data_IF_664055280163
#
_entry.id   IF_664055280163
#
_cell.length_a   1.000
_cell.length_b   1.000
_cell.length_c   1.000
_cell.angle_alpha   90.00
_cell.angle_beta   90.00
_cell.angle_gamma   90.00
#
_symmetry.space_group_name_H-M   'P 1'
#
loop_
_entity.id
_entity.type
_entity.pdbx_description
1 polymer ?
#
# COMPACT_ATOMS: atom_id res chain seq x y z
N UNK A 1 -44.24 -18.08 -34.80
CA UNK A 1 -42.45 -17.72 -34.00
C UNK A 1 -43.21 -17.54 -32.36
N UNK A 2 -43.26 -18.91 -31.88
CA UNK A 2 -43.52 -19.09 -30.23
C UNK A 2 -42.92 -18.24 -29.26
N UNK A 3 -42.89 -16.87 -29.03
CA UNK A 3 -41.83 -16.89 -27.82
C UNK A 3 -41.73 -17.17 -26.34
N UNK A 4 -41.20 -18.21 -26.54
CA UNK A 4 -40.69 -19.35 -25.38
C UNK A 4 -40.30 -18.15 -24.39
N UNK A 5 -41.46 -18.03 -23.14
CA UNK A 5 -41.13 -17.54 -21.92
C UNK A 5 -40.38 -18.64 -20.88
N UNK A 6 -39.40 -17.78 -20.94
CA UNK A 6 -37.83 -18.88 -20.11
C UNK A 6 -39.01 -18.76 -18.44
N UNK A 7 -38.87 -19.70 -17.95
CA UNK A 7 -39.82 -20.48 -17.21
C UNK A 7 -39.51 -19.48 -15.60
N UNK A 8 -40.47 -18.49 -14.74
CA UNK A 8 -40.32 -17.85 -13.83
C UNK A 8 -38.49 -18.26 -13.07
N UNK A 9 -38.82 -19.24 -13.21
CA UNK A 9 -37.56 -20.45 -11.94
C UNK A 9 -36.28 -19.87 -12.55
N UNK A 10 -36.08 -20.53 -13.95
CA UNK A 10 -35.00 -20.15 -14.13
C UNK A 10 -34.49 -19.04 -14.28
N UNK A 11 -34.96 -17.78 -14.60
CA UNK A 11 -34.72 -16.65 -14.24
C UNK A 11 -34.35 -15.53 -13.18
N UNK A 12 -35.19 -16.51 -11.98
CA UNK A 12 -34.62 -16.48 -10.72
C UNK A 12 -33.67 -17.14 -10.24
N UNK A 13 -33.04 -18.41 -10.82
CA UNK A 13 -31.93 -19.16 -10.65
C UNK A 13 -30.62 -18.26 -11.26
N UNK A 14 -30.92 -17.63 -12.48
CA UNK A 14 -29.85 -17.01 -13.04
C UNK A 14 -29.45 -15.86 -12.65
N UNK A 15 -30.57 -14.90 -12.31
CA UNK A 15 -30.81 -13.70 -10.92
C UNK A 15 -29.31 -13.97 -10.08
N UNK A 16 -29.87 -15.29 -9.11
CA UNK A 16 -29.33 -15.19 -7.78
C UNK A 16 -28.53 -16.08 -8.09
N UNK A 17 -27.82 -17.05 -8.87
CA UNK A 17 -26.72 -17.47 -9.24
C UNK A 17 -25.74 -16.47 -9.79
N UNK A 18 -26.04 -15.56 -10.84
CA UNK A 18 -24.82 -14.65 -10.42
C UNK A 18 -24.77 -13.52 -9.33
N UNK A 19 -25.98 -13.09 -8.61
CA UNK A 19 -25.22 -12.65 -7.60
C UNK A 19 -24.48 -13.19 -6.54
N UNK A 20 -24.63 -14.59 -6.16
CA UNK A 20 -23.74 -15.47 -5.65
C UNK A 20 -22.50 -15.39 -6.05
N UNK A 21 -22.04 -16.01 -7.54
CA UNK A 21 -20.77 -15.29 -8.14
C UNK A 21 -20.14 -14.85 -7.48
N UNK A 22 -20.92 -13.43 -8.24
CA UNK A 22 -20.34 -11.90 -7.65
C UNK A 22 -19.98 -11.55 -6.68
N UNK A 23 -20.82 -12.17 -5.43
CA UNK A 23 -20.53 -12.36 -4.08
C UNK A 23 -19.37 -13.05 -3.39
N UNK A 24 -19.45 -14.19 -3.83
CA UNK A 24 -18.35 -15.28 -3.88
C UNK A 24 -16.97 -14.66 -4.20
N UNK A 25 -17.06 -14.08 -5.37
CA UNK A 25 -15.80 -13.12 -6.26
C UNK A 25 -15.45 -12.50 -5.60
N UNK A 26 -16.05 -11.23 -4.74
CA UNK A 26 -16.16 -9.88 -4.35
C UNK A 26 -15.29 -11.04 -2.35
N UNK A 27 -15.80 -11.50 -1.68
CA UNK A 27 -15.31 -12.47 -1.04
C UNK A 27 -14.16 -12.86 -1.11
N UNK A 28 -13.77 -13.19 -1.91
CA UNK A 28 -12.55 -14.21 -2.67
C UNK A 28 -11.16 -13.22 -2.50
N UNK A 29 -11.63 -12.00 -3.55
CA UNK A 29 -10.86 -11.02 -3.57
C UNK A 29 -10.36 -10.34 -2.44
N UNK A 30 -11.32 -9.88 -1.62
CA UNK A 30 -11.21 -9.36 -0.23
C UNK A 30 -10.29 -10.59 0.49
N UNK A 31 -10.41 -11.26 0.68
CA UNK A 31 -9.93 -12.18 1.85
C UNK A 31 -8.50 -12.14 1.30
N UNK A 32 -8.05 -12.45 -0.55
CA UNK A 32 -6.57 -12.33 -0.70
C UNK A 32 -5.79 -11.00 -0.48
N UNK A 33 -6.60 -10.09 -0.46
CA UNK A 33 -6.33 -8.64 -0.26
C UNK A 33 -5.46 -8.65 1.11
N UNK A 34 -6.30 -8.97 1.90
CA UNK A 34 -5.93 -8.90 3.66
C UNK A 34 -4.97 -9.58 3.84
N UNK A 35 -5.05 -10.82 3.82
CA UNK A 35 -3.66 -12.13 3.55
C UNK A 35 -2.45 -11.09 2.96
N UNK A 36 -2.52 -10.98 2.00
CA UNK A 36 -1.34 -10.30 0.95
C UNK A 36 -1.02 -9.15 2.03
N UNK A 37 -1.82 -8.26 2.16
CA UNK A 37 -1.69 -7.14 3.22
C UNK A 37 -0.82 -7.93 4.90
N UNK A 38 -1.00 -8.44 5.45
CA UNK A 38 -0.39 -8.79 6.38
C UNK A 38 0.91 -9.67 6.03
N UNK A 39 1.24 -10.64 4.87
CA UNK A 39 2.25 -11.08 4.68
C UNK A 39 3.04 -9.50 3.89
N UNK A 40 2.81 -8.81 3.66
CA UNK A 40 3.88 -7.52 3.31
C UNK A 40 4.39 -6.88 4.39
N UNK A 41 3.45 -6.72 5.39
CA UNK A 41 4.07 -5.92 6.55
C UNK A 41 4.92 -6.91 7.51
N UNK A 42 4.90 -8.19 7.44
CA UNK A 42 5.62 -8.94 8.23
C UNK A 42 7.15 -8.81 7.09
N UNK A 43 7.11 -9.16 5.73
CA UNK A 43 8.23 -8.48 5.12
C UNK A 43 9.29 -7.66 4.97
N UNK A 44 7.79 -6.61 5.05
CA UNK A 44 8.39 -5.31 5.88
C UNK A 44 9.20 -5.31 7.60
N UNK A 45 8.50 -5.81 8.01
CA UNK A 45 9.58 -6.00 9.38
C UNK A 45 10.87 -6.60 9.41
N UNK A 46 10.88 -7.55 8.45
CA UNK A 46 11.86 -8.49 8.20
C UNK A 46 13.17 -7.77 7.73
N UNK A 47 12.39 -6.55 6.29
CA UNK A 47 13.61 -5.84 5.57
C UNK A 47 13.92 -4.38 6.39
N UNK A 48 12.89 -4.50 7.75
CA UNK A 48 13.85 -2.84 8.18
C UNK A 48 14.47 -3.93 9.51
N UNK A 49 14.59 -4.83 10.13
CA UNK A 49 15.31 -5.87 11.10
C UNK A 49 16.83 -5.66 10.27
N UNK A 50 16.46 -6.75 9.18
CA UNK A 50 17.72 -6.70 8.22
C UNK A 50 18.91 -5.29 8.22
N UNK A 51 17.88 -4.41 7.74
CA UNK A 51 18.46 -2.93 7.62
C UNK A 51 19.14 -1.64 8.56
N UNK A 52 18.51 -2.29 9.91
CA UNK A 52 19.16 -2.20 11.16
C UNK A 52 19.84 -2.93 11.50
N UNK A 53 20.08 -4.42 11.46
CA UNK A 53 21.44 -4.78 11.65
C UNK A 53 22.39 -5.12 10.54
N UNK A 54 22.07 -4.45 9.53
CA UNK A 54 22.92 -4.60 8.25
C UNK A 54 24.36 -3.23 8.13
N UNK A 55 23.58 -2.36 8.68
CA UNK A 55 23.70 -0.71 8.54
C UNK A 55 25.20 -0.68 9.30
N UNK A 56 25.12 -0.78 10.75
CA UNK A 56 26.88 -0.88 11.07
C UNK A 56 27.75 -1.34 10.43
N UNK A 57 27.72 -2.66 10.35
CA UNK A 57 28.87 -3.10 8.99
C UNK A 57 29.02 -3.29 8.11
N UNK A 58 27.90 -1.83 7.18
CA UNK A 58 28.19 -1.84 6.13
C UNK A 58 28.44 0.07 5.70
N UNK A 59 28.84 0.19 6.82
CA UNK A 59 29.68 1.33 7.32
C UNK A 59 31.29 0.88 7.00
N UNK A 60 31.19 0.00 7.71
CA UNK A 60 32.54 -0.54 8.30
C UNK A 60 33.08 -1.20 7.39
N UNK A 61 32.63 -2.38 6.38
CA UNK A 61 32.83 -3.19 5.68
C UNK A 61 32.46 -3.15 3.99
N UNK A 62 33.39 -2.05 3.00
CA UNK A 62 32.72 -1.78 1.68
C UNK A 62 32.35 -3.23 0.64
N UNK A 63 32.39 -4.36 1.12
CA UNK A 63 32.12 -5.52 0.52
C UNK A 63 30.21 -5.89 1.12
N UNK A 64 29.85 -5.36 2.61
CA UNK A 64 29.11 -5.35 3.32
C UNK A 64 28.23 -4.88 2.39
N UNK A 65 29.10 -2.43 2.27
CA UNK A 65 28.29 -2.33 1.81
C UNK A 65 27.48 -2.11 0.50
N UNK A 66 28.40 -3.08 -0.31
CA UNK A 66 27.82 -3.00 -1.66
C UNK A 66 26.39 -4.09 -1.45
N UNK A 67 26.69 -5.03 -0.81
CA UNK A 67 26.12 -6.38 -0.81
C UNK A 67 24.39 -5.71 -0.37
N UNK A 68 24.68 -4.33 0.77
CA UNK A 68 23.41 -3.66 1.48
C UNK A 68 22.60 -3.27 0.57
N UNK A 69 23.39 -2.25 -0.40
CA UNK A 69 23.09 -1.25 -1.88
C UNK A 69 22.23 -2.32 -2.14
N UNK A 70 23.12 -3.65 -2.84
CA UNK A 70 22.15 -4.59 -3.91
C UNK A 70 21.27 -4.90 -3.04
N UNK A 71 20.50 -4.86 -1.92
CA UNK A 71 19.42 -5.65 -1.52
C UNK A 71 18.57 -4.41 -1.25
N UNK A 72 18.71 -3.37 -0.39
CA UNK A 72 18.26 -1.85 -0.48
C UNK A 72 17.87 -1.46 -1.66
N UNK A 73 18.38 -1.53 -2.66
CA UNK A 73 18.06 -0.69 -3.73
C UNK A 73 16.95 -1.18 -4.59
N UNK A 74 16.69 -2.95 -4.03
CA UNK A 74 16.08 -3.57 -5.19
C UNK A 74 14.78 -4.37 -4.39
N UNK A 75 14.77 -3.65 -3.24
CA UNK A 75 13.48 -3.98 -2.10
C UNK A 75 12.36 -2.83 -2.79
N UNK A 76 11.17 -3.00 -2.22
CA UNK A 76 10.06 -1.99 -2.37
C UNK A 76 9.55 -1.34 -1.51
N UNK A 77 9.66 -2.12 0.06
CA UNK A 77 9.53 -1.17 0.74
C UNK A 77 10.71 -0.15 1.44
N UNK A 78 9.38 1.01 1.75
CA UNK A 78 10.19 2.30 1.54
C UNK A 78 10.63 2.93 3.28
N UNK A 79 11.37 2.90 3.83
CA UNK A 79 12.43 3.20 4.92
C UNK A 79 12.89 4.33 5.12
N UNK A 80 13.04 5.05 6.20
CA UNK A 80 13.92 6.37 7.06
C UNK A 80 14.19 5.56 7.80
N UNK A 81 15.61 6.59 7.98
CA UNK A 81 16.97 6.03 9.39
C UNK A 81 16.88 7.60 9.75
N UNK A 82 16.63 7.14 10.96
CA UNK A 82 17.42 8.51 11.89
C UNK A 82 18.34 8.03 12.65
N UNK A 83 19.15 8.92 13.43
CA UNK A 83 19.89 9.19 14.64
C UNK A 83 19.26 8.96 15.87
N UNK A 84 19.54 9.03 17.16
CA UNK A 84 18.85 8.40 18.33
C UNK A 84 17.89 9.46 18.68
N UNK A 85 18.39 10.92 18.18
CA UNK A 85 17.76 12.25 18.68
C UNK A 85 16.12 12.54 17.42
N UNK A 86 16.33 11.58 16.24
CA UNK A 86 15.14 11.31 15.19
C UNK A 86 15.33 12.04 14.05
N UNK A 87 16.66 12.65 13.80
CA UNK A 87 17.49 13.37 12.68
C UNK A 87 17.18 11.98 11.54
N UNK A 88 16.75 12.16 10.48
CA UNK A 88 16.96 11.53 9.40
C UNK A 88 18.19 11.78 8.80
N UNK A 89 19.12 10.59 8.38
CA UNK A 89 20.19 10.26 7.72
C UNK A 89 20.50 9.46 6.22
N UNK A 90 19.48 8.66 6.29
CA UNK A 90 19.15 7.73 4.89
C UNK A 90 17.59 7.58 4.61
N UNK A 91 17.29 7.90 3.88
CA UNK A 91 15.93 7.64 3.35
C UNK A 91 15.86 6.89 1.74
N UNK A 92 14.91 6.05 1.47
CA UNK A 92 14.52 5.98 0.35
C UNK A 92 12.43 5.60 0.53
N UNK A 93 12.24 6.09 -0.41
CA UNK A 93 10.48 5.96 -0.70
C UNK A 93 10.48 5.64 -2.40
N UNK A 94 9.13 4.71 -1.79
CA UNK A 94 9.11 3.66 -3.33
C UNK A 94 7.41 4.26 -3.83
N UNK A 95 6.84 5.02 -3.43
CA UNK A 95 6.24 5.66 -4.18
C UNK A 95 5.68 7.26 -4.19
N UNK A 96 6.68 8.05 -2.80
CA UNK A 96 6.85 9.32 -2.96
C UNK A 96 7.90 9.93 -3.05
N UNK A 97 8.07 11.12 -3.98
CA UNK A 97 9.36 11.82 -4.31
C UNK A 97 9.30 13.04 -3.35
N UNK A 98 10.16 13.27 -2.56
CA UNK A 98 10.30 14.83 -2.12
C UNK A 98 11.42 15.25 -2.57
N UNK A 99 11.32 16.72 -2.59
CA UNK A 99 12.40 17.27 -3.15
C UNK A 99 13.76 16.98 -2.15
N UNK A 100 15.15 17.87 -2.65
CA UNK A 100 16.31 17.21 -2.02
C UNK A 100 16.56 18.09 -0.83
N UNK A 101 17.24 17.67 0.01
CA UNK A 101 17.23 17.90 1.46
C UNK A 101 18.75 18.15 1.62
N UNK A 102 19.56 19.26 1.88
CA UNK A 102 21.08 19.54 2.18
C UNK A 102 21.48 19.01 3.11
N UNK A 103 22.14 18.42 3.14
CA UNK A 103 22.88 17.81 4.47
C UNK A 103 22.93 18.99 5.84
N UNK A 104 23.27 20.06 5.51
CA UNK A 104 23.39 21.57 6.31
C UNK A 104 21.94 21.37 7.49
N UNK A 105 20.74 21.51 6.25
CA UNK A 105 19.45 21.48 7.18
C UNK A 105 19.16 20.36 7.65
N UNK A 106 19.56 19.11 7.80
CA UNK A 106 19.68 17.92 8.19
C UNK A 106 20.24 18.35 10.14
N UNK A 107 21.47 18.98 9.69
CA UNK A 107 22.62 18.85 10.73
C UNK A 107 22.27 20.33 11.98
N UNK A 108 21.57 21.06 10.80
CA UNK A 108 20.99 22.31 12.02
C UNK A 108 19.45 22.17 12.11
N UNK A 109 19.19 20.79 11.96
CA UNK A 109 17.58 20.66 12.71
C UNK A 109 17.54 20.33 13.91
N UNK A 110 16.57 21.02 14.50
CA UNK A 110 16.18 20.98 16.06
C UNK A 110 15.43 20.07 16.04
N UNK A 111 15.53 18.95 16.67
CA UNK A 111 14.68 17.68 17.07
C UNK A 111 13.57 18.01 17.82
N UNK A 112 13.43 19.49 18.70
CA UNK A 112 12.16 19.52 19.49
C UNK A 112 11.43 20.82 18.75
N UNK A 113 12.35 21.36 17.80
CA UNK A 113 11.45 22.16 16.69
C UNK A 113 11.60 21.92 15.94
N UNK A 114 11.00 21.13 14.60
CA UNK A 114 11.42 20.25 13.58
C UNK A 114 10.58 21.49 12.43
N UNK A 115 11.29 21.64 11.27
CA UNK A 115 10.95 22.39 10.52
C UNK A 115 9.18 22.28 9.59
N UNK A 116 8.71 23.20 9.81
CA UNK A 116 7.00 22.98 9.55
C UNK A 116 6.51 22.96 7.67
N UNK A 117 7.60 23.33 6.91
CA UNK A 117 7.81 23.48 5.70
C UNK A 117 8.83 23.24 5.01
N UNK A 118 8.61 22.63 4.05
CA UNK A 118 9.61 22.27 2.48
C UNK A 118 9.98 20.72 3.19
N UNK A 119 11.17 20.61 2.20
CA UNK A 119 11.29 18.73 1.59
C UNK A 119 11.50 18.08 3.27
N UNK A 120 12.11 18.06 4.13
CA UNK A 120 12.61 18.10 5.51
C UNK A 120 11.46 18.00 6.04
N UNK A 121 9.94 18.21 6.53
CA UNK A 121 9.19 18.74 7.08
C UNK A 121 8.59 17.09 6.24
N UNK A 122 8.24 17.16 4.93
CA UNK A 122 7.35 16.02 4.13
C UNK A 122 8.53 14.54 4.60
N UNK A 123 9.32 14.81 4.74
CA UNK A 123 10.07 13.44 5.59
C UNK A 123 10.14 13.16 6.68
N UNK A 124 10.13 14.17 7.95
CA UNK A 124 9.48 13.88 8.93
C UNK A 124 8.07 13.31 9.05
N UNK A 125 7.21 13.94 8.36
CA UNK A 125 6.06 13.69 8.10
C UNK A 125 5.24 11.92 8.04
N UNK A 126 6.42 11.76 7.00
CA UNK A 126 6.49 10.29 6.31
C UNK A 126 7.19 9.63 7.23
N UNK A 127 7.74 9.68 7.90
CA UNK A 127 8.85 9.04 9.27
C UNK A 127 7.53 9.23 10.57
N UNK A 128 6.59 9.43 10.66
CA UNK A 128 5.43 10.01 11.46
C UNK A 128 4.65 9.07 11.27
N UNK A 129 4.08 8.77 9.73
CA UNK A 129 3.40 8.04 9.13
C UNK A 129 3.61 6.49 9.61
N UNK A 130 5.16 6.31 8.93
CA UNK A 130 5.53 4.97 9.48
C UNK A 130 5.75 4.47 10.85
N UNK A 131 5.58 5.33 12.03
CA UNK A 131 5.66 4.82 13.10
C UNK A 131 4.49 4.70 13.75
N UNK A 132 3.44 5.41 12.89
CA UNK A 132 2.11 5.24 13.66
C UNK A 132 1.49 3.78 13.02
N UNK A 133 2.25 3.33 11.76
CA UNK A 133 1.60 1.74 10.83
C UNK A 133 2.31 0.94 11.71
N UNK A 134 3.54 1.06 11.93
CA UNK A 134 4.46 0.19 12.66
C UNK A 134 5.38 0.64 13.89
N UNK A 135 5.58 -0.72 15.04
CA UNK A 135 7.07 0.40 15.53
C UNK A 135 8.42 -0.11 15.03
N UNK A 136 9.12 1.28 14.94
CA UNK A 136 10.13 1.53 14.67
C UNK A 136 11.44 0.48 15.43
N UNK A 137 11.97 -0.39 14.50
CA UNK A 137 13.37 -0.87 15.05
C UNK A 137 14.26 -0.31 15.07
N UNK A 138 14.76 -0.75 16.58
CA UNK A 138 16.28 0.05 16.69
C UNK A 138 17.14 -0.62 16.48
N UNK A 139 18.21 0.31 16.00
CA UNK A 139 19.50 0.19 15.48
C UNK A 139 20.65 0.47 16.97
N UNK A 140 21.23 -1.08 16.73
CA UNK A 140 22.19 -0.95 18.09
C UNK A 140 23.60 -1.35 17.89
N UNK A 141 24.45 -0.61 18.44
CA UNK A 141 25.93 -1.09 18.33
C UNK A 141 26.76 -2.26 19.11
N UNK A 142 26.83 -3.73 18.57
CA UNK A 142 27.29 -4.60 19.59
C UNK A 142 27.77 -3.94 20.62
N UNK A 143 27.30 -4.33 21.93
CA UNK A 143 27.61 -3.97 23.29
C UNK A 143 27.58 -2.49 24.16
N UNK A 144 27.09 -2.20 23.33
CA UNK A 144 26.18 -0.75 23.55
C UNK A 144 25.12 -0.53 23.75
N UNK A 145 24.08 -0.55 25.24
CA UNK A 145 22.89 -0.15 25.60
C UNK A 145 22.08 0.55 25.11
N UNK A 146 22.47 2.26 24.79
CA UNK A 146 21.98 3.11 23.71
C UNK A 146 21.80 2.96 22.68
N UNK A 147 20.38 3.89 21.81
CA UNK A 147 20.16 3.34 20.40
C UNK A 147 21.14 4.14 19.52
N UNK A 148 21.76 3.83 18.44
CA UNK A 148 22.29 4.54 17.79
C UNK A 148 21.59 5.22 17.11
N UNK A 149 20.02 4.70 16.78
CA UNK A 149 19.31 5.09 15.89
C UNK A 149 17.98 4.23 15.60
N UNK A 150 17.13 4.55 14.89
CA UNK A 150 15.85 3.84 14.28
C UNK A 150 15.26 3.70 13.03
N UNK A 151 15.00 2.66 12.50
CA UNK A 151 14.50 2.47 11.50
C UNK A 151 12.74 2.56 11.21
N UNK A 152 12.00 3.16 10.65
CA UNK A 152 10.71 3.41 9.91
C UNK A 152 10.92 3.27 9.24
N UNK A 153 9.37 2.40 8.85
CA UNK A 153 9.12 1.20 7.51
C UNK A 153 7.70 1.29 6.99
N UNK A 154 7.60 1.48 5.81
CA UNK A 154 6.02 0.97 5.20
C UNK A 154 5.28 0.24 4.79
N UNK A 155 4.39 -0.05 4.17
CA UNK A 155 4.38 -0.88 3.74
C UNK A 155 4.72 -1.12 2.11
N UNK A 156 4.50 -1.97 1.28
CA UNK A 156 5.37 -1.81 0.09
C UNK A 156 4.21 -1.01 -0.66
N UNK A 157 5.16 -0.83 -1.90
CA UNK A 157 4.20 0.24 -2.97
C UNK A 157 2.64 -0.61 -3.55
N UNK A 158 3.13 -2.04 -3.97
CA UNK A 158 1.87 -3.51 -4.36
C UNK A 158 0.71 -3.35 -3.20
N UNK A 159 1.48 -3.49 -1.94
CA UNK A 159 0.27 -3.44 -0.75
C UNK A 159 -0.94 -2.86 -1.32
N UNK A 160 -0.14 -1.51 -0.92
CA UNK A 160 -0.90 -0.53 -0.92
C UNK A 160 -2.13 -0.36 -2.18
N UNK A 161 -1.54 -0.46 -3.33
CA UNK A 161 -2.46 -0.27 -4.62
C UNK A 161 -3.24 -1.64 -4.65
N UNK A 162 -3.02 -2.70 -3.92
CA UNK A 162 -3.65 -4.13 -3.81
C UNK A 162 -5.06 -3.67 -3.27
N UNK A 163 -5.04 -2.67 -2.20
CA UNK A 163 -6.04 -2.19 -0.88
C UNK A 163 -6.97 -2.21 -1.75
N UNK A 164 -6.93 -0.90 -2.62
CA UNK A 164 -8.23 -0.10 -3.64
C UNK A 164 -9.08 -1.24 -4.33
N UNK A 165 -8.14 -2.34 -4.89
CA UNK A 165 -9.00 -3.41 -6.10
C UNK A 165 -10.21 -3.55 -5.14
N UNK A 166 -11.08 -3.96 -4.40
CA UNK A 166 -12.29 -4.52 -3.66
C UNK A 166 -13.14 -3.37 -4.36
N UNK A 167 -13.05 -1.92 -3.70
CA UNK A 167 -13.67 -1.09 -4.34
C UNK A 167 -14.02 -0.44 -5.67
N UNK A 168 -12.85 -0.32 -6.59
CA UNK A 168 -12.54 -0.76 -8.28
C UNK A 168 -13.90 -2.02 -8.48
N UNK A 169 -13.85 -3.19 -7.67
CA UNK A 169 -14.35 -4.13 -8.42
C UNK A 169 -15.85 -4.06 -7.80
N UNK A 170 -16.09 -2.99 -6.90
CA UNK A 170 -17.94 -2.90 -6.60
C UNK A 170 -18.54 -2.04 -7.20
N UNK A 171 -17.37 -1.08 -7.73
CA UNK A 171 -17.89 0.27 -8.99
C UNK A 171 -18.03 -0.41 -9.79
N UNK A 172 -17.19 -1.62 -10.61
CA UNK A 172 -17.56 -2.02 -11.63
C UNK A 172 -18.70 -2.80 -12.17
N UNK A 173 -18.98 -3.65 -10.33
CA UNK A 173 -20.57 -4.35 -10.63
C UNK A 173 -21.52 -2.84 -10.17
N UNK A 174 -21.73 -2.37 -9.92
CA UNK A 174 -22.38 -0.97 -9.58
C UNK A 174 -22.73 -0.35 -11.08
N UNK A 175 -21.37 -0.37 -12.14
CA UNK A 175 -21.81 0.42 -13.33
C UNK A 175 -22.55 -0.53 -14.23
N UNK A 176 -22.42 -1.69 -14.24
CA UNK A 176 -22.77 -2.84 -15.33
C UNK A 176 -24.37 -3.12 -14.48
N UNK A 177 -25.09 -2.86 -13.35
CA UNK A 177 -25.97 -3.31 -12.87
C UNK A 177 -26.52 -1.93 -13.54
N UNK A 178 -26.18 -0.51 -13.89
CA UNK A 178 -26.69 0.60 -14.12
C UNK A 178 -27.08 0.47 -15.61
N UNK A 179 -26.30 0.02 -16.42
CA UNK A 179 -26.17 -0.55 -17.58
C UNK A 179 -27.07 -1.26 -18.07
N UNK A 180 -27.52 -2.03 -17.26
CA UNK A 180 -28.40 -2.91 -17.09
C UNK A 180 -29.74 -2.53 -16.87
N UNK A 181 -29.67 -1.60 -16.36
CA UNK A 181 -31.19 -0.93 -16.17
C UNK A 181 -31.58 0.16 -16.81
N UNK A 182 -30.40 0.50 -17.73
CA UNK A 182 -30.67 1.56 -18.78
C UNK A 182 -31.19 0.98 -19.75
N UNK A 183 -30.64 -0.01 -20.03
CA UNK A 183 -30.96 -0.99 -21.30
C UNK A 183 -32.20 -1.76 -21.06
N UNK A 184 -32.86 -2.48 -19.61
CA UNK A 184 -33.53 -2.79 -19.75
C UNK A 184 -34.80 -1.84 -19.80
N UNK A 185 -34.86 -0.79 -19.19
CA UNK A 185 -35.86 0.48 -19.99
C UNK A 185 -35.67 0.63 -21.26
N UNK A 186 -35.25 1.19 -21.90
CA UNK A 186 -34.77 0.62 -23.26
C UNK A 186 -35.55 0.13 -24.39
N UNK A 187 -35.13 -1.25 -23.96
CA UNK A 187 -36.01 -1.94 -24.56
C UNK A 187 -37.84 -1.58 -24.27
N UNK A 188 -38.06 -1.81 -22.99
CA UNK A 188 -39.87 -1.99 -22.62
C UNK A 188 -40.03 -0.41 -23.59
N UNK A 189 -39.76 0.80 -23.44
CA UNK A 189 -39.91 1.89 -24.31
C UNK A 189 -39.80 1.40 -25.90
N UNK A 190 -38.88 1.04 -26.57
CA UNK A 190 -39.07 0.80 -28.04
C UNK A 190 -40.20 -0.10 -27.94
N UNK A 191 -40.18 -1.47 -27.23
CA UNK A 191 -41.53 -2.31 -27.54
C UNK A 191 -43.12 -1.36 -27.68
N UNK A 192 -43.12 -0.43 -26.88
CA UNK A 192 -44.65 0.47 -27.04
C UNK A 192 -44.76 1.67 -27.81
N UNK A 193 -43.25 1.96 -28.46
CA UNK A 193 -43.42 2.42 -29.72
C UNK A 193 -43.40 1.90 -31.26
N UNK A 194 -42.93 0.33 -31.01
CA UNK A 194 -43.35 -0.13 -32.20
C UNK A 194 -44.93 -0.77 -32.61
N UNK A 195 -45.93 -0.50 -31.71
CA UNK A 195 -47.29 -0.72 -31.78
C UNK A 195 -47.75 0.33 -32.33
N UNK A 196 -47.30 1.41 -32.76
CA UNK A 196 -47.92 2.79 -33.48
C UNK A 196 -47.85 3.11 -34.84
#
# INVERSE_FOLDING_TARGET
>A
MSRRNLPFLLKTYLLFGTLILVAAGVFYTTRQVRKLNEQSRSMATLFAEFTAEAILPAIENEQVSRIYKEVVAKADFPVVLTDADGRPFVWRLSDRKIGDIPVETIAEMDPKNPPAVGPLAELLKIRDEFAEANPPVVIKRPGEDEPFGYVYYGESSLARELRILPFVQIGGILLFLTLALVGYRSIKTSEQRAIW
#
